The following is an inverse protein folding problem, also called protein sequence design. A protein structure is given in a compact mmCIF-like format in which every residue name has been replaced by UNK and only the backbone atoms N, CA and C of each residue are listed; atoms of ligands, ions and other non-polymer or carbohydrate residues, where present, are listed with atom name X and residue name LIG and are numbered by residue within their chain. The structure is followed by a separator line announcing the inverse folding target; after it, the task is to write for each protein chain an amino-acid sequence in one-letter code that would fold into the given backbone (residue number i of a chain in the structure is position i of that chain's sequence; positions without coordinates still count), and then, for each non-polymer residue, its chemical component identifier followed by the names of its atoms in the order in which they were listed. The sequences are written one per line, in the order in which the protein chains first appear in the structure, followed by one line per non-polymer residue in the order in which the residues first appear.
data_IF_008617322257
#
_entry.id   IF_008617322257
#
_cell.length_a   1.000
_cell.length_b   1.000
_cell.length_c   1.000
_cell.angle_alpha   90.00
_cell.angle_beta   90.00
_cell.angle_gamma   90.00
#
_symmetry.space_group_name_H-M   'P 1'
#
loop_
_entity.id
_entity.type
_entity.pdbx_description
1 polymer ?
#
# COMPACT_ATOMS: atom_id res chain seq x y z
N UNK A 1 15.75 6.02 -16.96
CA UNK A 1 14.51 5.64 -16.32
C UNK A 1 14.42 5.82 -15.13
N UNK A 2 12.76 5.96 -15.00
CA UNK A 2 12.69 6.58 -13.23
C UNK A 2 12.41 5.27 -12.86
N UNK A 3 13.03 4.97 -11.60
CA UNK A 3 12.14 3.43 -11.14
C UNK A 3 11.63 4.39 -9.18
N UNK A 4 11.03 3.37 -8.88
CA UNK A 4 10.12 3.93 -7.48
C UNK A 4 11.08 3.35 -6.11
N UNK A 5 11.86 1.78 -6.74
CA UNK A 5 12.58 1.27 -5.47
C UNK A 5 14.03 1.14 -5.47
N UNK A 6 14.50 0.76 -4.97
CA UNK A 6 15.86 -0.18 -5.02
C UNK A 6 15.61 -0.95 -5.42
N UNK A 7 14.85 -2.04 -4.87
CA UNK A 7 14.55 -3.01 -5.72
C UNK A 7 13.59 -3.22 -7.33
N UNK A 8 12.98 -2.62 -7.38
CA UNK A 8 12.73 -2.25 -8.82
C UNK A 8 14.16 -2.12 -9.68
N UNK A 9 15.03 -1.21 -9.24
CA UNK A 9 15.90 -0.83 -9.78
C UNK A 9 17.01 -2.58 -10.48
N UNK A 10 17.38 -2.87 -9.11
CA UNK A 10 17.98 -4.40 -9.54
C UNK A 10 17.36 -5.23 -10.57
N UNK A 11 16.03 -5.25 -10.19
CA UNK A 11 15.47 -6.32 -10.90
C UNK A 11 15.47 -6.03 -12.36
N UNK A 12 15.08 -4.85 -12.90
CA UNK A 12 15.06 -3.93 -13.75
C UNK A 12 16.69 -3.74 -14.67
N UNK A 13 17.54 -3.73 -13.87
CA UNK A 13 19.08 -3.95 -14.66
C UNK A 13 19.31 -5.05 -14.75
N UNK A 14 18.85 -6.03 -13.91
CA UNK A 14 19.33 -7.29 -14.22
C UNK A 14 18.28 -8.43 -15.53
N UNK A 15 16.94 -7.76 -15.73
CA UNK A 15 16.11 -8.15 -16.38
C UNK A 15 16.77 -7.75 -18.39
N UNK A 16 17.56 -6.23 -18.23
CA UNK A 16 18.34 -6.34 -19.38
C UNK A 16 19.53 -6.81 -19.59
N UNK A 17 20.59 -6.95 -18.68
CA UNK A 17 21.84 -7.88 -18.89
C UNK A 17 21.15 -9.21 -19.33
N UNK A 18 20.07 -9.78 -18.73
CA UNK A 18 19.84 -11.07 -19.35
C UNK A 18 19.55 -11.60 -20.46
N UNK A 19 18.37 -9.59 -21.03
CA UNK A 19 18.02 -10.18 -22.55
C UNK A 19 18.70 -9.94 -23.49
N UNK A 20 20.37 -8.85 -22.94
CA UNK A 20 21.62 -8.44 -23.85
C UNK A 20 22.10 -10.25 -24.16
N UNK A 21 22.55 -10.80 -22.92
CA UNK A 21 22.73 -12.23 -23.34
C UNK A 21 21.78 -12.88 -23.82
N UNK A 22 20.81 -13.21 -24.20
CA UNK A 22 19.83 -13.82 -24.78
C UNK A 22 19.67 -13.52 -26.40
N UNK A 23 19.91 -12.16 -26.40
CA UNK A 23 20.12 -11.67 -27.76
C UNK A 23 21.19 -11.85 -28.56
N UNK A 24 22.28 -11.49 -27.90
CA UNK A 24 23.80 -12.09 -27.93
C UNK A 24 23.73 -13.77 -28.62
N UNK A 25 23.19 -14.44 -28.39
CA UNK A 25 23.00 -16.04 -28.07
C UNK A 25 21.67 -16.19 -29.86
N UNK A 26 20.90 -15.02 -29.72
CA UNK A 26 19.61 -15.17 -30.66
C UNK A 26 20.67 -14.82 -32.20
N UNK A 27 21.77 -13.40 -32.26
CA UNK A 27 22.27 -13.55 -33.15
C UNK A 27 23.21 -14.12 -33.78
N UNK A 28 24.15 -14.75 -32.52
CA UNK A 28 25.10 -15.78 -32.81
C UNK A 28 24.57 -16.93 -33.49
N UNK A 29 23.75 -17.50 -32.79
CA UNK A 29 22.60 -18.60 -33.68
C UNK A 29 22.19 -18.62 -34.75
N UNK A 30 21.92 -17.40 -35.79
CA UNK A 30 21.26 -16.80 -36.48
C UNK A 30 19.51 -16.89 -36.40
N UNK A 31 18.55 -17.91 -35.04
CA UNK A 31 17.79 -17.95 -34.67
C UNK A 31 16.99 -17.04 -34.70
N UNK A 32 17.14 -15.48 -34.93
CA UNK A 32 16.57 -14.27 -35.01
C UNK A 32 15.98 -14.80 -36.14
N UNK A 33 16.34 -15.11 -36.91
CA UNK A 33 16.04 -14.84 -38.58
C UNK A 33 14.90 -15.71 -38.98
N UNK A 34 14.74 -17.13 -38.24
CA UNK A 34 13.82 -18.19 -38.33
C UNK A 34 12.12 -17.70 -38.30
N UNK A 35 11.99 -16.67 -37.50
CA UNK A 35 10.62 -15.85 -38.09
C UNK A 35 10.18 -15.37 -39.17
N UNK A 36 11.36 -14.87 -39.83
CA UNK A 36 11.51 -14.72 -41.02
C UNK A 36 11.58 -15.25 -41.95
N UNK A 37 11.87 -16.24 -41.78
CA UNK A 37 12.31 -17.57 -42.82
C UNK A 37 10.38 -18.25 -42.95
N UNK A 38 9.94 -18.57 -42.20
CA UNK A 38 8.42 -18.72 -41.90
C UNK A 38 7.69 -18.01 -42.27
N UNK A 39 7.66 -16.62 -42.46
CA UNK A 39 7.31 -15.87 -42.88
C UNK A 39 7.16 -15.85 -44.98
N UNK A 40 8.25 -15.94 -45.02
CA UNK A 40 8.71 -15.40 -46.44
C UNK A 40 7.93 -17.03 -47.21
N UNK A 41 8.49 -18.13 -46.64
CA UNK A 41 8.16 -19.69 -46.99
C UNK A 41 6.24 -19.71 -47.09
N UNK A 42 5.76 -18.76 -45.94
CA UNK A 42 4.28 -18.52 -45.87
C UNK A 42 3.76 -17.71 -47.19
N UNK A 43 4.75 -16.88 -47.21
CA UNK A 43 3.98 -15.54 -48.63
C UNK A 43 3.79 -17.01 -49.70
N UNK A 44 4.70 -17.42 -49.88
CA UNK A 44 5.33 -18.23 -50.78
C UNK A 44 4.20 -19.19 -51.11
N UNK A 45 3.87 -19.67 -50.25
CA UNK A 45 2.55 -21.09 -50.46
C UNK A 45 1.64 -20.63 -51.14
N UNK A 46 1.42 -19.17 -50.22
CA UNK A 46 -0.15 -18.78 -50.35
C UNK A 46 -0.10 -17.70 -51.94
N UNK A 47 0.93 -17.56 -52.51
CA UNK A 47 0.70 -17.05 -53.69
C UNK A 47 0.77 -18.12 -54.61
N UNK A 48 1.35 -19.55 -54.11
CA UNK A 48 0.95 -20.67 -55.42
C UNK A 48 -0.61 -20.91 -55.42
N UNK A 49 -1.01 -20.59 -54.14
CA UNK A 49 -2.32 -21.36 -54.09
C UNK A 49 -3.46 -20.26 -54.87
N UNK A 50 -3.26 -18.91 -55.27
CA UNK A 50 -3.72 -18.32 -55.47
C UNK A 50 -4.14 -18.28 -57.41
N UNK A 51 -5.34 -18.48 -58.05
CA UNK A 51 -5.82 -18.75 -59.06
C UNK A 51 -5.02 -17.55 -59.87
N UNK A 52 -5.37 -17.79 -61.12
CA UNK A 52 -4.76 -17.19 -62.52
C UNK A 52 -5.38 -15.78 -62.62
N UNK A 53 -6.65 -15.64 -61.94
CA UNK A 53 -6.96 -14.08 -61.69
C UNK A 53 -6.28 -12.84 -61.27
N UNK A 54 -5.04 -13.40 -60.39
CA UNK A 54 -4.54 -12.27 -59.83
C UNK A 54 -3.32 -11.77 -60.64
N UNK A 55 -3.04 -12.16 -61.69
CA UNK A 55 -1.70 -11.86 -62.49
C UNK A 55 -0.73 -12.87 -62.70
N UNK A 56 0.38 -12.10 -62.99
CA UNK A 56 1.89 -12.47 -62.90
C UNK A 56 2.21 -12.67 -61.26
N UNK A 57 2.20 -13.81 -60.84
CA UNK A 57 2.43 -14.94 -59.55
C UNK A 57 4.00 -14.41 -58.92
N UNK A 58 5.13 -14.40 -60.07
CA UNK A 58 6.04 -14.15 -59.60
C UNK A 58 6.61 -12.59 -59.10
N UNK A 59 5.89 -12.18 -59.82
CA UNK A 59 5.99 -9.97 -59.17
C UNK A 59 4.95 -9.83 -58.09
N UNK A 60 3.93 -10.45 -57.90
CA UNK A 60 3.35 -10.15 -57.02
C UNK A 60 3.65 -11.27 -55.58
N UNK A 61 4.69 -11.85 -55.61
CA UNK A 61 5.50 -12.75 -54.66
C UNK A 61 6.65 -11.85 -54.24
N UNK A 62 7.35 -11.11 -55.09
CA UNK A 62 8.11 -10.30 -54.54
C UNK A 62 8.32 -8.98 -53.93
N UNK A 63 6.83 -8.61 -54.26
CA UNK A 63 6.19 -7.03 -53.54
C UNK A 63 5.99 -7.09 -52.37
N UNK A 64 5.22 -8.86 -52.26
CA UNK A 64 4.62 -8.63 -50.55
C UNK A 64 5.42 -9.79 -50.11
N UNK A 65 7.01 -10.19 -50.09
CA UNK A 65 8.07 -10.32 -49.54
C UNK A 65 8.31 -9.15 -49.25
N UNK A 66 8.81 -8.44 -50.06
CA UNK A 66 9.77 -7.01 -49.37
C UNK A 66 8.71 -6.47 -48.73
N UNK A 67 7.57 -5.96 -48.72
CA UNK A 67 7.17 -5.42 -47.95
C UNK A 67 7.23 -6.08 -46.53
N UNK A 68 6.46 -7.10 -46.33
CA UNK A 68 7.01 -7.95 -45.24
C UNK A 68 9.09 -7.87 -44.61
N UNK A 69 9.46 -7.91 -45.32
CA UNK A 69 10.93 -7.83 -44.89
C UNK A 69 11.19 -6.43 -44.70
N UNK A 70 11.13 -5.27 -45.09
CA UNK A 70 10.83 -3.81 -44.65
C UNK A 70 10.29 -4.07 -43.53
N UNK A 71 8.97 -4.33 -43.05
CA UNK A 71 8.08 -4.08 -41.99
C UNK A 71 8.95 -4.90 -40.51
N UNK A 72 9.51 -6.10 -41.07
CA UNK A 72 10.16 -6.73 -40.24
C UNK A 72 11.73 -6.17 -39.89
N UNK A 73 12.43 -5.78 -40.73
CA UNK A 73 13.49 -5.13 -40.28
C UNK A 73 12.90 -3.82 -39.60
N UNK A 74 12.05 -3.08 -39.58
CA UNK A 74 11.52 -1.90 -38.40
C UNK A 74 11.43 -2.30 -37.60
N UNK A 75 10.67 -3.52 -37.33
CA UNK A 75 10.33 -4.25 -36.08
C UNK A 75 11.45 -4.37 -35.07
N UNK A 76 12.71 -5.00 -35.82
CA UNK A 76 14.13 -6.01 -35.58
C UNK A 76 14.97 -4.54 -34.59
N UNK A 77 14.62 -3.91 -35.48
CA UNK A 77 15.53 -2.35 -35.25
C UNK A 77 15.58 -1.79 -34.06
N UNK A 78 13.97 -1.52 -34.04
CA UNK A 78 13.45 -0.96 -33.28
C UNK A 78 12.71 -1.47 -31.75
N UNK A 79 12.50 -2.88 -31.70
CA UNK A 79 12.21 -3.54 -30.74
C UNK A 79 12.71 -4.69 -30.19
N UNK A 80 14.10 -5.07 -30.46
CA UNK A 80 15.01 -6.23 -30.33
C UNK A 80 16.40 -5.61 -30.18
N UNK A 81 16.83 -4.88 -31.39
CA UNK A 81 18.19 -4.59 -31.29
C UNK A 81 18.71 -3.40 -30.07
N UNK A 82 19.28 -4.19 -29.07
CA UNK A 82 20.09 -3.24 -28.26
C UNK A 82 20.81 -2.40 -28.20
N UNK A 83 20.39 -1.13 -28.75
CA UNK A 83 21.27 -0.15 -29.44
C UNK A 83 21.82 1.01 -27.92
N UNK A 84 20.30 1.61 -27.17
CA UNK A 84 20.77 2.86 -26.47
C UNK A 84 21.10 2.04 -24.61
N UNK A 85 22.34 2.25 -24.11
CA UNK A 85 23.01 2.39 -23.01
C UNK A 85 22.17 2.88 -21.88
N UNK A 86 21.87 2.14 -20.68
CA UNK A 86 21.03 2.70 -19.70
C UNK A 86 22.00 2.67 -18.79
N UNK A 87 22.18 4.03 -18.58
CA UNK A 87 23.35 5.14 -17.83
C UNK A 87 22.56 4.90 -16.71
N UNK A 88 23.16 4.39 -15.96
CA UNK A 88 23.16 4.41 -14.18
C UNK A 88 22.78 5.61 -13.70
N UNK A 89 23.58 6.64 -14.10
CA UNK A 89 23.91 8.03 -13.43
C UNK A 89 23.15 9.09 -13.01
N UNK A 90 21.79 8.83 -13.82
CA UNK A 90 20.39 9.56 -14.11
C UNK A 90 19.63 8.88 -13.66
N UNK A 91 18.87 8.99 -12.52
CA UNK A 91 18.25 7.49 -11.63
C UNK A 91 18.30 8.93 -10.48
N UNK A 92 17.49 9.73 -10.91
CA UNK A 92 17.09 10.65 -9.95
C UNK A 92 15.75 10.27 -9.74
N UNK A 93 15.82 10.14 -8.52
CA UNK A 93 14.49 9.88 -7.59
C UNK A 93 13.89 11.18 -7.23
N UNK A 94 12.93 11.27 -7.59
CA UNK A 94 11.78 12.85 -7.39
C UNK A 94 11.12 12.57 -6.08
N UNK A 95 12.06 13.44 -4.94
CA UNK A 95 11.54 12.98 -3.57
C UNK A 95 10.47 14.40 -3.24
N UNK A 96 10.25 14.63 -4.35
CA UNK A 96 9.47 16.85 -4.21
C UNK A 96 7.89 15.88 -3.22
N UNK A 97 7.55 15.00 -4.12
CA UNK A 97 6.38 14.44 -3.48
C UNK A 97 6.04 13.72 -2.53
N UNK A 98 7.05 12.98 -1.89
CA UNK A 98 7.33 12.23 -1.33
C UNK A 98 7.42 13.08 -0.19
N UNK A 99 8.23 14.39 0.73
CA UNK A 99 8.20 14.98 1.41
C UNK A 99 6.21 15.68 1.72
N UNK A 100 5.69 15.59 0.59
CA UNK A 100 4.39 16.11 0.61
C UNK A 100 3.57 14.68 1.87
N UNK A 101 3.92 14.05 0.86
CA UNK A 101 2.77 12.57 1.63
C UNK A 101 3.41 12.02 2.94
N UNK A 102 4.45 12.51 3.47
CA UNK A 102 4.94 11.72 5.31
C UNK A 102 5.32 10.47 4.74
N UNK A 103 5.55 9.60 3.82
CA UNK A 103 6.61 8.72 3.96
C UNK A 103 7.79 8.30 3.42
N UNK A 104 8.33 7.23 4.04
CA UNK A 104 9.66 6.95 3.62
C UNK A 104 10.23 7.43 2.46
N UNK A 105 11.33 8.18 1.92
CA UNK A 105 11.80 8.48 0.77
C UNK A 105 12.92 7.60 0.80
N UNK A 106 13.42 6.97 0.02
CA UNK A 106 15.15 5.79 -0.26
C UNK A 106 16.20 6.83 -0.47
N UNK A 107 16.87 6.64 0.95
CA UNK A 107 17.91 7.48 0.41
C UNK A 107 18.53 7.76 -0.77
N UNK A 108 19.36 8.85 -1.22
CA UNK A 108 20.18 8.77 -1.90
C UNK A 108 21.02 7.01 -2.89
N UNK A 109 20.87 6.71 -4.04
CA UNK A 109 22.13 5.02 -3.92
C UNK A 109 23.19 5.41 -3.16
N UNK A 110 23.90 6.58 -3.27
CA UNK A 110 25.19 6.75 -3.03
C UNK A 110 25.21 7.20 -1.81
N UNK A 111 24.39 7.96 -1.21
CA UNK A 111 24.27 7.91 0.17
C UNK A 111 23.90 6.66 1.21
N UNK A 112 23.19 5.81 0.51
CA UNK A 112 22.76 4.52 0.97
C UNK A 112 24.36 2.97 1.30
N UNK A 113 24.05 2.16 2.12
CA UNK A 113 25.27 1.05 2.09
C UNK A 113 25.37 0.03 0.71
N UNK A 114 24.20 0.79 -0.09
CA UNK A 114 24.28 -0.14 -1.25
C UNK A 114 25.27 0.60 -2.48
N UNK A 115 25.56 2.17 -2.60
CA UNK A 115 26.81 2.61 -3.12
C UNK A 115 27.55 1.97 -3.79
N UNK A 116 28.23 0.34 -4.03
CA UNK A 116 29.45 -0.01 -3.98
C UNK A 116 28.37 -1.12 -5.41
N UNK A 117 27.71 -1.61 -5.42
CA UNK A 117 26.51 -2.35 -5.46
C UNK A 117 25.79 -1.57 -6.71
N UNK A 118 25.37 -0.44 -7.17
CA UNK A 118 23.93 0.37 -7.53
C UNK A 118 24.76 0.24 -8.99
N UNK A 119 25.60 0.36 -9.54
CA UNK A 119 26.59 0.90 -10.71
C UNK A 119 26.74 -0.16 -12.12
N UNK A 120 27.25 -1.26 -11.63
CA UNK A 120 27.46 -2.53 -12.29
C UNK A 120 27.16 -4.11 -11.57
N UNK A 121 26.08 -4.39 -12.57
CA UNK A 121 26.13 -5.98 -12.33
C UNK A 121 27.06 -6.86 -12.98
N UNK A 122 28.52 -7.03 -12.27
CA UNK A 122 29.19 -7.88 -12.64
C UNK A 122 30.07 -7.04 -14.19
N UNK A 123 30.54 -6.07 -14.04
CA UNK A 123 31.27 -5.17 -14.76
C UNK A 123 30.25 -4.76 -16.01
N UNK A 124 29.14 -5.40 -16.28
CA UNK A 124 28.15 -5.05 -17.04
C UNK A 124 27.40 -4.17 -17.52
N UNK A 125 27.35 -3.56 -18.29
CA UNK A 125 26.18 -2.05 -18.89
C UNK A 125 24.97 -2.72 -19.60
N UNK A 126 24.09 -2.69 -19.07
CA UNK A 126 22.34 -3.00 -19.97
C UNK A 126 22.01 -2.18 -21.10
N UNK A 127 21.99 -2.67 -22.68
CA UNK A 127 21.40 -1.96 -23.53
C UNK A 127 20.30 -2.34 -23.66
N UNK A 128 18.98 -1.24 -23.73
CA UNK A 128 18.04 -1.27 -24.15
C UNK A 128 17.28 -1.31 -25.50
N UNK A 129 16.37 -1.56 -26.22
CA UNK A 129 15.77 -1.50 -27.47
C UNK A 129 15.38 0.16 -27.22
N UNK A 130 14.97 0.74 -28.71
CA UNK A 130 14.03 1.76 -28.41
C UNK A 130 12.65 1.66 -27.84
N UNK A 131 12.12 0.72 -28.45
CA UNK A 131 10.77 0.38 -28.40
C UNK A 131 10.42 0.23 -26.75
N UNK A 132 11.02 -0.36 -26.31
CA UNK A 132 11.24 -0.34 -24.38
C UNK A 132 11.54 0.51 -23.95
N UNK A 133 12.67 1.09 -24.02
CA UNK A 133 12.89 2.63 -23.56
C UNK A 133 11.54 3.29 -23.36
N UNK A 134 10.74 3.31 -24.69
CA UNK A 134 9.62 4.36 -24.64
C UNK A 134 8.49 3.66 -23.60
N UNK A 135 8.43 2.61 -23.86
CA UNK A 135 7.15 1.97 -23.31
C UNK A 135 7.31 1.93 -21.67
N UNK A 136 8.46 1.78 -20.97
CA UNK A 136 9.03 2.00 -20.00
C UNK A 136 8.69 3.26 -19.49
N UNK A 137 9.43 4.36 -20.07
CA UNK A 137 9.25 5.59 -19.70
C UNK A 137 7.51 5.57 -19.74
N UNK A 138 7.09 5.88 -20.77
CA UNK A 138 5.31 6.12 -20.66
C UNK A 138 4.68 5.32 -19.67
N UNK A 139 5.01 3.86 -19.65
CA UNK A 139 4.26 3.37 -18.33
C UNK A 139 4.38 3.74 -16.86
N UNK A 140 5.65 4.08 -16.77
CA UNK A 140 6.11 4.30 -15.44
C UNK A 140 5.77 6.30 -15.54
N UNK A 141 5.28 6.90 -16.18
CA UNK A 141 5.11 8.10 -16.39
C UNK A 141 3.34 7.93 -15.76
N UNK A 142 2.19 7.53 -16.89
CA UNK A 142 0.98 6.84 -16.72
C UNK A 142 1.26 6.30 -14.84
N UNK A 143 1.75 5.57 -14.35
CA UNK A 143 1.72 4.91 -13.41
C UNK A 143 1.61 5.84 -11.92
N UNK A 144 2.55 6.68 -12.38
CA UNK A 144 3.52 8.20 -10.76
C UNK A 144 2.11 9.15 -11.31
N UNK A 145 1.74 9.29 -12.63
CA UNK A 145 0.04 10.28 -12.72
C UNK A 145 -1.02 9.92 -11.91
N UNK A 146 -0.81 8.29 -12.10
CA UNK A 146 -2.20 7.94 -10.92
C UNK A 146 -1.78 7.95 -9.60
N UNK A 147 -0.62 7.57 -9.14
CA UNK A 147 -0.62 7.66 -7.45
C UNK A 147 -0.51 9.35 -7.31
N UNK A 148 -0.16 10.23 -8.22
CA UNK A 148 0.27 11.35 -7.68
C UNK A 148 -1.37 12.17 -7.96
N UNK A 149 -2.10 11.63 -8.40
CA UNK A 149 -3.75 11.58 -8.36
C UNK A 149 -4.63 11.63 -6.49
N UNK A 150 -3.74 10.36 -5.98
CA UNK A 150 -4.09 10.19 -4.65
C UNK A 150 -3.81 11.17 -3.81
N UNK A 151 -4.82 11.78 -3.30
CA UNK A 151 -4.89 13.08 -1.92
C UNK A 151 -3.85 11.97 -0.74
N UNK A 152 -2.62 12.15 -0.12
CA UNK A 152 -2.10 11.94 0.75
C UNK A 152 -2.50 11.93 1.92
N UNK A 153 -3.67 12.83 2.44
CA UNK A 153 -4.34 13.41 3.24
C UNK A 153 -5.86 13.78 2.82
N UNK A 154 -6.26 11.99 3.04
CA UNK A 154 -7.65 12.47 2.97
C UNK A 154 -8.13 13.05 4.36
N UNK A 155 -9.38 13.96 4.80
CA UNK A 155 -9.62 14.15 6.16
C UNK A 155 -10.25 12.98 6.68
N UNK A 156 -8.89 12.30 7.79
CA UNK A 156 -9.30 11.36 8.09
C UNK A 156 -10.65 11.31 8.93
N UNK A 157 -10.75 12.69 9.61
CA UNK A 157 -11.74 12.99 10.46
C UNK A 157 -13.33 12.60 9.96
N UNK A 158 -13.68 13.05 8.73
CA UNK A 158 -15.05 12.88 8.09
C UNK A 158 -15.09 11.53 7.65
N UNK A 159 -13.97 10.97 6.91
CA UNK A 159 -13.78 9.54 7.11
C UNK A 159 -14.54 8.25 8.27
N UNK A 160 -13.86 8.99 9.40
CA UNK A 160 -13.57 7.92 9.97
C UNK A 160 -15.59 8.09 10.79
N UNK A 161 -15.31 9.62 11.05
CA UNK A 161 -17.31 9.75 11.23
C UNK A 161 -18.49 8.54 10.53
N UNK A 162 -17.80 8.56 9.51
CA UNK A 162 -19.03 7.56 8.71
C UNK A 162 -18.81 6.29 9.15
N UNK A 163 -17.54 5.68 8.63
CA UNK A 163 -17.20 4.19 8.86
C UNK A 163 -17.36 3.69 10.63
N UNK A 164 -17.53 4.91 11.73
CA UNK A 164 -18.02 4.59 12.85
C UNK A 164 -20.02 4.62 13.16
N UNK A 165 -20.01 5.32 12.49
CA UNK A 165 -21.30 5.18 12.12
C UNK A 165 -22.24 3.89 11.65
N UNK A 166 -21.75 2.63 11.75
CA UNK A 166 -21.85 1.49 11.45
C UNK A 166 -22.47 0.53 12.25
N UNK A 167 -22.59 0.50 13.68
CA UNK A 167 -22.62 -0.76 14.47
C UNK A 167 -23.38 0.33 16.44
N UNK A 168 -23.48 1.06 16.08
CA UNK A 168 -24.17 1.36 17.16
C UNK A 168 -25.44 2.36 17.15
N UNK A 169 -26.91 1.80 16.93
CA UNK A 169 -27.85 2.51 16.52
C UNK A 169 -28.06 3.90 17.31
N UNK A 170 -27.57 4.00 18.87
CA UNK A 170 -28.42 5.36 19.12
C UNK A 170 -26.93 5.98 19.36
N UNK A 171 -27.58 7.45 19.02
CA UNK A 171 -25.90 8.07 18.62
C UNK A 171 -25.65 8.69 19.88
N UNK A 172 -26.54 9.07 21.22
CA UNK A 172 -25.78 9.01 22.90
C UNK A 172 -24.93 8.41 23.07
N UNK A 173 -25.21 7.24 22.78
CA UNK A 173 -24.55 6.00 23.30
C UNK A 173 -23.15 5.99 22.85
N UNK A 174 -22.91 6.11 21.27
CA UNK A 174 -21.92 6.36 20.34
C UNK A 174 -20.99 7.81 20.97
N UNK A 175 -21.35 8.50 21.10
CA UNK A 175 -20.55 10.09 22.10
C UNK A 175 -20.06 9.23 23.27
N UNK A 176 -21.53 8.67 24.25
CA UNK A 176 -20.87 7.91 25.74
C UNK A 176 -19.64 7.13 25.61
N UNK A 177 -19.45 6.42 24.63
CA UNK A 177 -17.96 6.17 24.49
C UNK A 177 -17.30 5.91 23.68
N UNK A 178 -17.10 7.17 23.15
CA UNK A 178 -16.40 8.16 22.38
C UNK A 178 -15.42 8.82 23.83
N UNK A 179 -16.35 9.20 24.60
CA UNK A 179 -15.96 10.04 26.09
C UNK A 179 -15.07 8.78 26.84
N UNK A 180 -15.57 7.86 27.31
CA UNK A 180 -15.01 6.48 27.84
C UNK A 180 -13.94 6.20 27.52
N UNK A 181 -13.74 6.51 25.71
CA UNK A 181 -12.71 6.24 25.43
C UNK A 181 -11.22 7.33 25.75
N UNK A 182 -11.90 8.62 25.67
CA UNK A 182 -10.71 10.07 25.63
C UNK A 182 -10.49 9.64 27.47
N UNK A 183 -11.76 9.57 28.26
CA UNK A 183 -11.76 10.39 29.56
C UNK A 183 -10.87 9.13 30.24
N UNK A 184 -11.01 7.56 30.02
CA UNK A 184 -10.46 6.31 30.41
C UNK A 184 -9.59 5.88 29.65
N UNK A 185 -10.09 5.21 28.83
CA UNK A 185 -9.03 4.22 28.44
C UNK A 185 -7.16 4.94 27.42
N UNK A 186 -7.79 6.16 27.12
CA UNK A 186 -6.13 6.43 26.80
C UNK A 186 -5.14 7.24 27.39
N UNK A 187 -6.06 7.34 28.97
CA UNK A 187 -5.04 8.09 30.30
C UNK A 187 -4.52 6.71 30.73
N UNK A 188 -5.53 5.71 30.79
CA UNK A 188 -5.22 4.35 31.96
C UNK A 188 -3.90 3.80 30.65
N UNK A 189 -3.92 3.74 29.63
CA UNK A 189 -2.99 2.94 28.48
C UNK A 189 -2.14 4.17 28.92
N UNK A 190 -1.86 5.42 28.66
CA UNK A 190 -0.63 6.55 28.87
C UNK A 190 0.12 6.17 30.29
N UNK A 191 -0.91 5.78 30.98
CA UNK A 191 -0.36 5.75 32.83
C UNK A 191 0.55 4.27 32.78
N UNK A 192 -0.18 3.07 31.67
CA UNK A 192 0.49 1.71 31.83
C UNK A 192 1.67 2.03 31.18
N UNK A 193 1.51 2.63 29.39
CA UNK A 193 2.77 2.75 28.90
C UNK A 193 4.05 3.30 30.00
N UNK A 194 3.60 4.55 30.45
CA UNK A 194 4.56 5.01 31.53
C UNK A 194 5.23 4.13 32.87
N UNK A 195 4.55 3.59 33.24
CA UNK A 195 5.09 2.75 34.54
C UNK A 195 5.71 1.29 33.75
N UNK A 196 5.09 0.56 33.04
CA UNK A 196 5.74 -0.20 32.23
C UNK A 196 7.25 -0.43 31.14
N UNK A 197 7.61 0.36 30.72
CA UNK A 197 8.39 1.12 29.39
C UNK A 197 8.66 -0.28 28.62
N UNK A 198 7.65 -1.49 28.48
CA UNK A 198 8.30 -2.36 27.63
C UNK A 198 9.03 -3.38 28.35
N UNK A 199 8.57 -3.65 29.26
CA UNK A 199 8.87 -4.79 30.20
C UNK A 199 8.17 -6.36 29.87
N UNK A 200 6.56 -5.84 29.89
CA UNK A 200 5.70 -6.49 29.98
C UNK A 200 5.86 -7.99 28.67
N UNK A 201 6.32 -8.87 28.14
CA UNK A 201 6.41 -9.70 27.83
C UNK A 201 5.23 -10.86 27.21
N UNK A 202 4.40 -10.68 28.52
CA UNK A 202 2.97 -11.86 28.28
C UNK A 202 1.93 -11.31 27.34
N UNK A 203 1.88 -12.16 26.30
CA UNK A 203 1.30 -12.05 25.02
C UNK A 203 -0.80 -11.97 25.00
N UNK A 204 -1.12 -12.48 26.07
CA UNK A 204 -2.20 -11.81 27.18
C UNK A 204 -2.48 -10.76 27.66
N UNK A 205 -1.53 -10.46 28.03
CA UNK A 205 -1.91 -8.88 29.27
C UNK A 205 -1.72 -8.06 27.51
N UNK A 206 -0.69 -8.04 26.43
CA UNK A 206 -0.35 -7.20 25.75
C UNK A 206 -1.72 -6.79 24.52
N UNK A 207 -2.53 -8.20 24.45
CA UNK A 207 -3.62 -8.03 23.84
C UNK A 207 -4.87 -7.55 24.92
N UNK A 208 -5.10 -7.86 25.84
CA UNK A 208 -6.39 -7.31 26.78
C UNK A 208 -5.95 -5.51 26.60
N UNK A 209 -4.58 -5.07 27.36
CA UNK A 209 -5.00 -3.91 26.97
C UNK A 209 -4.79 -2.87 25.93
N UNK A 210 -5.14 -4.05 24.59
CA UNK A 210 -5.82 -2.81 23.22
C UNK A 210 -7.12 -2.83 23.34
N UNK A 211 -7.72 -3.14 24.39
CA UNK A 211 -9.27 -2.99 24.42
C UNK A 211 -10.09 -2.23 25.40
N UNK A 212 -10.81 -1.52 25.37
CA UNK A 212 -11.51 -0.20 26.00
C UNK A 212 -11.73 -0.73 27.56
N UNK A 213 -12.68 -2.31 27.34
CA UNK A 213 -12.68 -3.12 28.48
C UNK A 213 -11.80 -3.97 29.11
N UNK A 214 -10.63 -3.62 29.02
CA UNK A 214 -9.21 -4.45 29.31
C UNK A 214 -9.68 -4.89 30.79
N UNK A 215 -9.58 -6.44 30.63
CA UNK A 215 -9.66 -6.86 32.51
C UNK A 215 -8.36 -6.20 33.36
N UNK A 216 -7.49 -6.24 32.46
CA UNK A 216 -6.16 -5.33 33.22
C UNK A 216 -6.25 -4.04 33.89
N UNK A 217 -7.33 -3.11 32.87
CA UNK A 217 -7.54 -1.79 33.32
C UNK A 217 -8.64 -1.86 34.24
N UNK A 218 -9.72 -2.80 34.18
CA UNK A 218 -10.34 -2.77 35.24
C UNK A 218 -10.10 -3.34 36.56
N UNK A 219 -9.43 -3.72 36.58
CA UNK A 219 -8.56 -4.21 38.24
C UNK A 219 -7.67 -3.68 38.55
N UNK A 220 -7.20 -2.20 38.26
CA UNK A 220 -6.46 -1.36 38.44
C UNK A 220 -6.59 0.22 37.92
N UNK A 221 -5.76 0.93 37.02
CA UNK A 221 -5.92 2.52 36.57
C UNK A 221 -7.59 3.03 36.22
N UNK A 222 -8.67 1.93 35.75
CA UNK A 222 -9.53 2.41 36.12
C UNK A 222 -10.90 2.60 37.69
N UNK A 223 -10.24 2.31 38.68
CA UNK A 223 -10.76 2.76 39.93
C UNK A 223 -9.81 3.60 40.56
N UNK A 224 -9.20 4.80 39.79
CA UNK A 224 -8.68 5.79 40.09
C UNK A 224 -8.74 6.76 39.08
N UNK A 225 -8.77 6.27 37.72
CA UNK A 225 -9.39 7.80 36.92
C UNK A 225 -11.03 7.86 37.02
N UNK A 226 -11.43 8.63 36.60
CA UNK A 226 -12.97 9.30 36.71
C UNK A 226 -13.36 10.15 35.41
N UNK A 227 -14.39 9.82 34.98
CA UNK A 227 -14.78 10.68 33.86
C UNK A 227 -14.76 12.35 34.23
N UNK A 228 -14.35 12.68 32.98
CA UNK A 228 -14.24 14.82 32.77
C UNK A 228 -15.73 15.10 33.15
N UNK A 229 -16.37 14.95 32.48
CA UNK A 229 -17.79 15.52 32.77
C UNK A 229 -18.97 14.51 33.29
N UNK A 230 -19.81 15.37 33.71
CA UNK A 230 -21.00 14.61 34.78
C UNK A 230 -21.81 13.76 34.34
N UNK A 231 -22.16 12.73 34.40
CA UNK A 231 -22.46 11.33 33.68
C UNK A 231 -24.25 11.24 34.48
N UNK A 232 -24.96 11.50 33.25
CA UNK A 232 -26.49 11.04 33.59
C UNK A 232 -26.80 9.24 34.26
N UNK A 233 -27.10 9.53 35.62
CA UNK A 233 -27.54 7.82 36.06
C UNK A 233 -26.22 8.13 37.17
N UNK A 234 -25.33 8.39 37.32
CA UNK A 234 -24.61 8.32 38.22
C UNK A 234 -24.61 9.64 39.06
N UNK A 235 -25.54 9.85 41.24
CA UNK A 235 -25.39 10.83 41.47
C UNK A 235 -24.04 10.80 42.40
N UNK A 236 -24.06 12.26 42.38
CA UNK A 236 -22.99 13.47 42.80
C UNK A 236 -22.87 12.95 44.44
N UNK A 237 -21.17 12.49 44.19
CA UNK A 237 -20.45 11.80 45.40
C UNK A 237 -19.59 12.93 46.13
N UNK A 238 -19.98 13.37 47.44
CA UNK A 238 -19.33 14.80 48.03
C UNK A 238 -17.69 13.86 48.02
N UNK A 239 -17.64 12.88 48.32
CA UNK A 239 -16.00 12.35 48.66
C UNK A 239 -15.33 11.71 47.48
N UNK A 240 -16.06 11.51 46.58
CA UNK A 240 -15.10 12.03 45.02
C UNK A 240 -15.35 13.08 44.18
N UNK A 241 -16.63 13.31 44.01
CA UNK A 241 -16.63 14.94 43.28
C UNK A 241 -16.01 16.22 43.40
N UNK A 242 -15.80 16.60 45.03
CA UNK A 242 -15.04 17.44 45.46
C UNK A 242 -13.85 17.95 44.69
N UNK A 243 -14.50 18.96 44.21
CA UNK A 243 -13.51 19.51 43.36
C UNK A 243 -14.15 19.78 41.69
N UNK A 244 -15.39 19.30 42.11
CA UNK A 244 -15.41 19.12 40.29
C UNK A 244 -17.01 20.06 40.03
N UNK A 245 -17.51 20.51 38.79
CA UNK A 245 -19.14 21.80 38.86
C UNK A 245 -19.84 20.42 39.28
N UNK A 246 -20.67 20.75 40.33
CA UNK A 246 -22.25 19.87 40.84
C UNK A 246 -22.90 20.73 39.77
N UNK A 247 -23.38 19.85 38.30
CA UNK A 247 -24.32 20.15 37.31
C UNK A 247 -25.55 19.59 37.78
N UNK A 248 -26.90 19.84 38.13
CA UNK A 248 -28.12 18.82 38.23
C UNK A 248 -28.01 17.73 38.90
N UNK A 249 -26.99 17.63 39.99
CA UNK A 249 -27.15 16.34 40.70
C UNK A 249 -26.13 15.11 40.73
N UNK A 250 -25.61 15.36 39.00
CA UNK A 250 -24.61 14.15 38.53
C UNK A 250 -23.77 14.36 38.56
N UNK A 251 -22.86 13.14 39.69
CA UNK A 251 -21.58 12.91 39.66
C UNK A 251 -20.52 12.71 38.20
N UNK A 252 -19.07 12.07 38.75
CA UNK A 252 -18.12 12.09 38.39
C UNK A 252 -18.04 10.06 38.38
N UNK A 253 -18.65 9.50 38.16
CA UNK A 253 -18.30 8.11 38.23
C UNK A 253 -16.63 7.73 37.97
N UNK A 254 -16.12 6.84 38.66
CA UNK A 254 -14.88 6.12 38.21
C UNK A 254 -14.88 4.95 36.88
N UNK A 255 -14.00 5.38 36.34
CA UNK A 255 -14.23 4.80 35.02
C UNK A 255 -14.62 3.13 35.22
N UNK A 256 -14.40 2.76 36.29
CA UNK A 256 -14.73 1.18 36.62
C UNK A 256 -15.97 1.03 36.86
N UNK A 257 -16.83 1.97 37.31
CA UNK A 257 -18.08 1.82 38.14
C UNK A 257 -19.40 2.80 36.63
N UNK A 258 -18.39 3.85 35.74
CA UNK A 258 -18.90 3.94 34.52
C UNK A 258 -19.36 2.68 33.50
N UNK A 259 -18.02 2.01 33.63
CA UNK A 259 -18.24 0.89 32.52
C UNK A 259 -18.82 -0.32 32.99
N UNK A 260 -19.16 -0.73 34.61
CA UNK A 260 -20.02 -2.02 34.94
C UNK A 260 -21.29 -1.85 35.58
N UNK A 261 -21.62 -0.27 35.77
CA UNK A 261 -22.66 -0.01 36.56
C UNK A 261 -23.93 -1.31 36.40
N UNK A 262 -24.68 -1.37 36.67
CA UNK A 262 -26.00 -2.48 36.57
C UNK A 262 -27.30 -1.62 36.10
N UNK A 263 -27.36 -0.21 36.18
CA UNK A 263 -28.56 0.38 35.85
C UNK A 263 -27.94 1.15 34.90
N UNK A 264 -27.17 2.13 34.50
CA UNK A 264 -26.46 3.19 33.80
C UNK A 264 -24.95 2.66 32.97
N UNK A 265 -24.91 1.60 32.98
CA UNK A 265 -23.32 1.23 33.08
C UNK A 265 -23.18 0.99 31.44
N UNK A 266 -22.32 1.80 30.62
CA UNK A 266 -21.65 1.32 29.63
C UNK A 266 -21.63 0.04 28.77
N UNK A 267 -21.39 -1.09 29.36
CA UNK A 267 -20.59 -2.22 29.10
C UNK A 267 -22.59 -3.07 28.70
N UNK A 268 -23.69 -2.37 29.58
CA UNK A 268 -25.14 -2.99 29.79
C UNK A 268 -25.65 -2.21 28.38
N UNK A 269 -25.98 -1.14 28.16
CA UNK A 269 -26.38 -0.39 27.06
C UNK A 269 -25.91 -0.77 25.98
N UNK A 270 -24.37 -1.19 25.56
CA UNK A 270 -23.87 -1.92 24.92
C UNK A 270 -24.56 -2.89 24.08
N UNK A 271 -24.22 -3.83 25.27
CA UNK A 271 -25.17 -5.24 24.89
C UNK A 271 -26.56 -5.17 24.46
N UNK A 272 -26.82 -4.23 25.06
CA UNK A 272 -28.32 -3.84 24.69
C UNK A 272 -28.59 -3.44 23.54
N UNK A 273 -28.06 -2.91 22.51
CA UNK A 273 -27.93 -2.69 21.17
C UNK A 273 -27.20 -3.21 20.34
N UNK A 274 -26.42 -4.11 20.38
CA UNK A 274 -25.14 -5.16 19.45
C UNK A 274 -25.48 -6.39 19.26
N UNK A 275 -25.77 -7.22 18.31
CA UNK A 275 -25.61 -8.67 18.29
C UNK A 275 -24.77 -9.19 19.25
N UNK A 276 -25.14 -10.61 19.81
CA UNK A 276 -23.72 -10.86 20.18
C UNK A 276 -22.41 -11.49 19.92
N UNK A 277 -22.78 -11.09 18.34
CA UNK A 277 -21.57 -12.29 17.45
C UNK A 277 -21.09 -11.38 17.59
N UNK A 278 -20.99 -10.08 18.06
CA UNK A 278 -19.82 -8.80 17.81
C UNK A 278 -19.21 -8.85 19.07
N UNK A 279 -19.55 -8.99 20.02
CA UNK A 279 -18.65 -8.85 21.19
C UNK A 279 -17.99 -10.47 21.44
N UNK A 280 -18.65 -11.50 20.57
CA UNK A 280 -17.13 -12.51 20.41
C UNK A 280 -16.34 -12.22 19.42
N UNK A 281 -16.37 -11.20 18.61
CA UNK A 281 -15.30 -11.04 17.92
C UNK A 281 -14.52 -10.06 18.44
N UNK A 282 -15.04 -8.69 18.80
CA UNK A 282 -14.57 -8.19 20.21
C UNK A 282 -13.62 -8.68 21.39
N UNK A 283 -13.69 -9.54 22.12
CA UNK A 283 -12.92 -10.47 22.95
C UNK A 283 -12.19 -11.52 22.07
N UNK A 284 -12.40 -11.85 21.27
CA UNK A 284 -10.95 -12.85 20.33
C UNK A 284 -9.83 -12.19 19.80
N UNK A 285 -10.02 -10.58 19.61
CA UNK A 285 -8.35 -10.39 19.03
C UNK A 285 -7.92 -9.64 20.33
#
# INVERSE_FOLDING_TARGET
MMTNSYLEYFLTLLAWVVNNGLWSVLTSTGLFALPLVFKVLGIWLKVREEGEDEGNKGSLAIVRIENALYGAFVVILFCCVPLMEVSVSTLQFDTSRTKTCGTWTPVKPAESGYSGVVSSLDNQTAKIPLWWMLVHKLSKGVTQAAVASIPCRPDLRQVRFEVQHSNIKNPALAAALQDFTDDCYSRALYDWKAKDQGKTQDEKTLQDITWIGSATFMKGEYHQIQSRTPRAGFPWDADRDDGYANVNGNGYPTCYQWWNDANAGLLKLVKEQTDEGMWLRARRR
#
